data_IF_982044871207
#
_entry.id   IF_982044871207
#
_cell.length_a   1.000
_cell.length_b   1.000
_cell.length_c   1.000
_cell.angle_alpha   90.00
_cell.angle_beta   90.00
_cell.angle_gamma   90.00
#
_symmetry.space_group_name_H-M   'P 1'
#
loop_
_entity.id
_entity.type
_entity.pdbx_description
1 polymer ?
#
# COMPACT_ATOMS: atom_id res chain seq x y z
N UNK A 1 19.39 4.94 20.91
CA UNK A 1 20.20 5.31 21.82
C UNK A 1 20.81 4.31 22.57
N UNK A 2 21.67 4.17 23.38
CA UNK A 2 22.73 3.30 24.12
C UNK A 2 22.28 3.07 25.43
N UNK A 3 21.96 2.02 26.14
CA UNK A 3 21.76 1.75 27.45
C UNK A 3 22.69 0.75 27.79
N UNK A 4 24.35 0.94 28.43
CA UNK A 4 24.87 -0.26 28.58
C UNK A 4 25.20 -1.72 27.38
N UNK A 5 25.15 -2.65 27.81
CA UNK A 5 25.24 -3.56 26.65
C UNK A 5 23.65 -3.80 25.75
N UNK A 6 22.68 -3.10 25.83
CA UNK A 6 21.68 -2.82 24.89
C UNK A 6 21.72 -1.83 23.82
N UNK A 7 21.06 -1.49 22.99
CA UNK A 7 20.83 -0.50 22.12
C UNK A 7 19.41 -0.60 21.53
N UNK A 8 18.88 0.47 21.66
CA UNK A 8 17.10 1.02 21.30
C UNK A 8 16.86 1.80 20.08
N UNK A 9 16.13 1.75 19.26
CA UNK A 9 16.26 2.59 18.46
C UNK A 9 14.97 2.60 17.69
N UNK A 10 13.83 4.02 17.58
CA UNK A 10 13.10 4.26 17.15
C UNK A 10 12.64 4.92 15.78
N UNK A 11 11.90 5.16 15.10
CA UNK A 11 11.57 6.20 14.00
C UNK A 11 10.33 5.64 13.63
N UNK A 12 10.43 7.44 12.96
CA UNK A 12 8.48 7.93 12.76
C UNK A 12 9.08 8.66 11.01
N UNK A 13 8.22 8.27 10.08
CA UNK A 13 8.52 8.80 8.80
C UNK A 13 7.14 9.06 8.01
N UNK A 14 6.83 10.21 7.15
CA UNK A 14 6.03 10.18 7.04
C UNK A 14 6.66 10.26 5.02
N UNK A 15 5.59 9.65 4.18
CA UNK A 15 6.40 8.80 2.88
C UNK A 15 5.34 9.30 2.03
N UNK A 16 5.46 10.13 1.13
CA UNK A 16 4.18 10.74 0.25
C UNK A 16 4.11 9.62 -1.12
N UNK A 17 2.77 9.53 -1.55
CA UNK A 17 2.83 8.60 -2.89
C UNK A 17 3.90 9.19 -4.09
N UNK A 18 4.39 8.98 -4.72
CA UNK A 18 5.07 9.61 -5.97
C UNK A 18 3.52 9.89 -6.80
N UNK A 19 2.79 9.04 -6.79
CA UNK A 19 1.63 8.98 -7.97
C UNK A 19 0.72 10.03 -7.81
N UNK A 20 0.80 10.58 -8.96
CA UNK A 20 0.11 11.90 -8.85
C UNK A 20 -1.25 11.81 -9.07
N UNK A 21 -2.34 12.93 -9.50
CA UNK A 21 -3.87 12.39 -9.11
C UNK A 21 -4.01 11.28 -10.49
N UNK A 22 -5.19 10.53 -9.94
CA UNK A 22 -5.01 9.20 -11.25
C UNK A 22 -6.78 9.69 -11.92
N UNK A 23 -7.10 11.07 -12.42
CA UNK A 23 -8.28 11.18 -12.69
C UNK A 23 -8.58 10.56 -13.99
N UNK A 24 -7.22 9.88 -15.13
CA UNK A 24 -7.86 8.85 -16.41
C UNK A 24 -7.93 7.75 -15.78
N UNK A 25 -7.42 6.89 -16.67
CA UNK A 25 -7.59 5.24 -17.00
C UNK A 25 -6.74 4.40 -15.88
N UNK A 26 -5.37 5.28 -15.54
CA UNK A 26 -4.64 4.77 -14.72
C UNK A 26 -5.35 3.94 -13.01
N UNK A 27 -5.21 3.43 -12.48
CA UNK A 27 -5.53 2.61 -11.79
C UNK A 27 -4.23 2.09 -10.99
N UNK A 28 -3.37 3.01 -9.91
CA UNK A 28 -1.98 2.56 -9.20
C UNK A 28 -2.91 2.57 -7.67
N UNK A 29 -2.59 1.70 -6.97
CA UNK A 29 -2.70 1.50 -5.44
C UNK A 29 -1.66 2.00 -4.63
N UNK A 30 -1.65 3.42 -4.26
CA UNK A 30 -0.86 3.64 -3.83
C UNK A 30 -0.89 5.10 -3.05
N UNK A 31 -1.05 4.89 -1.52
CA UNK A 31 -1.41 5.93 -0.41
C UNK A 31 -0.04 6.57 -0.05
N UNK A 32 -0.35 8.08 0.49
CA UNK A 32 0.59 7.99 1.69
C UNK A 32 0.67 7.46 2.71
N UNK A 33 1.97 7.31 3.09
CA UNK A 33 2.18 6.11 4.45
C UNK A 33 2.71 7.44 5.34
N UNK A 34 2.15 6.70 6.82
CA UNK A 34 3.07 6.98 8.34
C UNK A 34 4.01 5.51 8.58
N UNK A 35 5.08 5.63 8.30
CA UNK A 35 5.68 4.19 8.98
C UNK A 35 6.31 4.87 10.61
N UNK A 36 6.42 3.49 11.12
CA UNK A 36 6.94 3.50 12.54
C UNK A 36 8.07 2.45 12.74
N UNK A 37 9.13 2.67 13.58
CA UNK A 37 9.77 1.14 13.56
C UNK A 37 10.16 1.27 15.20
N UNK A 38 10.72 0.23 15.45
CA UNK A 38 11.64 0.15 16.57
C UNK A 38 12.48 -1.06 16.64
N UNK A 39 13.58 -0.96 16.81
CA UNK A 39 14.68 -1.90 17.26
C UNK A 39 15.08 -2.24 18.68
N UNK A 40 15.70 -3.00 19.01
CA UNK A 40 16.37 -3.67 20.17
C UNK A 40 17.09 -4.82 19.73
N UNK A 41 18.89 -4.33 20.14
CA UNK A 41 19.65 -5.09 20.24
C UNK A 41 20.21 -5.54 21.36
N UNK A 42 20.67 -6.45 22.06
CA UNK A 42 21.58 -7.16 23.04
C UNK A 42 23.03 -7.74 22.82
N UNK A 43 24.00 -6.99 23.57
CA UNK A 43 25.37 -7.62 23.96
C UNK A 43 25.36 -8.22 24.66
N UNK A 44 24.32 -8.96 25.78
CA UNK A 44 24.45 -8.93 27.07
C UNK A 44 25.77 -10.66 27.02
N UNK A 45 25.43 -11.01 26.20
CA UNK A 45 26.08 -12.37 25.72
C UNK A 45 27.63 -12.48 24.50
N UNK A 46 28.14 -11.02 24.38
CA UNK A 46 29.17 -11.05 23.55
C UNK A 46 30.52 -11.30 23.88
N UNK A 47 30.02 -11.35 24.73
CA UNK A 47 31.36 -12.30 25.57
C UNK A 47 31.37 -13.94 24.75
N UNK A 48 30.24 -14.50 25.03
CA UNK A 48 30.70 -15.64 24.59
C UNK A 48 29.89 -15.57 22.82
N UNK A 49 30.48 -14.94 22.50
CA UNK A 49 30.19 -14.68 20.82
C UNK A 49 29.03 -14.80 20.41
N UNK A 50 27.63 -13.98 20.97
CA UNK A 50 26.59 -13.99 20.82
C UNK A 50 25.59 -12.69 21.14
N UNK A 51 25.37 -12.16 19.91
CA UNK A 51 24.24 -10.73 19.86
C UNK A 51 23.15 -11.11 18.84
N UNK A 52 21.85 -10.63 20.11
CA UNK A 52 20.62 -11.18 19.38
C UNK A 52 19.87 -9.30 19.04
N UNK A 53 19.11 -9.38 18.42
CA UNK A 53 17.77 -8.28 18.29
C UNK A 53 16.52 -8.84 17.45
N UNK A 54 15.98 -7.55 17.93
CA UNK A 54 14.56 -8.12 17.85
C UNK A 54 14.15 -6.68 16.87
N UNK A 55 13.41 -6.38 16.00
CA UNK A 55 12.83 -5.17 15.35
C UNK A 55 11.15 -5.40 14.96
N UNK A 56 10.46 -4.29 14.49
CA UNK A 56 9.26 -4.15 14.37
C UNK A 56 9.27 -3.05 13.81
N UNK A 57 7.87 -3.19 12.68
CA UNK A 57 8.12 -2.11 11.68
C UNK A 57 6.53 -2.65 11.23
N UNK A 58 5.76 -0.67 11.19
CA UNK A 58 4.25 -0.45 11.26
C UNK A 58 4.26 0.23 10.10
N UNK A 59 3.34 0.47 8.87
CA UNK A 59 3.36 1.69 7.96
C UNK A 59 1.56 1.22 7.77
N UNK A 60 1.44 2.79 8.08
CA UNK A 60 -0.29 2.79 7.96
C UNK A 60 -0.56 3.45 6.77
N UNK A 61 -1.02 2.99 5.88
CA UNK A 61 -1.54 4.06 4.56
C UNK A 61 -2.77 4.49 4.59
N UNK A 62 -2.68 5.95 4.47
CA UNK A 62 -3.60 6.86 4.33
C UNK A 62 -4.66 6.57 3.59
N UNK A 63 -6.10 6.74 3.84
CA UNK A 63 -7.05 6.62 2.58
C UNK A 63 -6.82 7.56 1.83
N UNK A 64 -7.00 7.07 0.24
CA UNK A 64 -6.85 7.50 -1.04
C UNK A 64 -8.18 7.25 -1.80
N UNK A 65 -8.72 8.32 -2.13
CA UNK A 65 -9.93 8.62 -2.92
C UNK A 65 -9.22 9.21 -4.27
N UNK A 66 -9.90 8.00 -5.65
CA UNK A 66 -9.56 8.57 -6.43
C UNK A 66 -10.78 8.50 -7.39
N UNK A 67 -11.29 9.38 -7.89
CA UNK A 67 -11.98 9.85 -8.94
C UNK A 67 -11.92 9.71 -10.55
N UNK A 68 -12.46 8.70 -11.29
CA UNK A 68 -12.55 8.70 -13.01
C UNK A 68 -13.20 10.50 -13.15
N UNK A 69 -12.80 10.63 -14.09
CA UNK A 69 -13.32 11.85 -15.12
C UNK A 69 -12.76 11.89 -16.48
N UNK A 70 -14.28 11.49 -16.74
CA UNK A 70 -14.72 11.02 -18.59
C UNK A 70 -14.13 12.11 -19.26
N UNK A 71 -13.74 13.55 -18.90
CA UNK A 71 -13.09 14.52 -19.58
C UNK A 71 -11.82 14.73 -19.35
N UNK A 72 -10.88 14.45 -18.46
CA UNK A 72 -9.33 13.63 -18.59
C UNK A 72 -8.82 13.64 -19.56
N UNK A 73 -7.49 14.26 -19.54
CA UNK A 73 -6.44 14.22 -21.07
C UNK A 73 -6.40 12.58 -21.53
N UNK A 74 -6.69 11.33 -20.39
CA UNK A 74 -6.55 9.98 -20.62
C UNK A 74 -7.91 9.59 -20.21
N UNK A 75 -9.02 9.71 -20.48
CA UNK A 75 -10.09 9.22 -20.49
C UNK A 75 -10.38 7.63 -20.48
N UNK A 76 -11.26 7.08 -19.36
CA UNK A 76 -11.60 5.48 -19.73
C UNK A 76 -13.09 5.55 -20.98
N UNK A 77 -12.47 4.99 -21.75
CA UNK A 77 -13.17 4.95 -22.82
C UNK A 77 -14.14 3.60 -22.91
N UNK A 78 -15.29 3.56 -23.01
CA UNK A 78 -16.46 3.32 -22.86
C UNK A 78 -15.87 2.17 -24.36
N UNK A 79 -15.93 1.11 -23.99
CA UNK A 79 -15.71 -0.41 -25.27
C UNK A 79 -16.77 -0.85 -25.86
N UNK A 80 -17.96 -0.81 -25.24
CA UNK A 80 -19.43 -1.50 -25.50
C UNK A 80 -20.43 -0.26 -25.27
N UNK A 81 -20.92 -0.49 -26.61
CA UNK A 81 -22.50 0.75 -26.39
C UNK A 81 -23.37 -0.03 -25.01
N UNK A 82 -23.59 0.23 -24.39
CA UNK A 82 -25.04 0.13 -23.23
C UNK A 82 -25.99 -1.14 -24.36
N UNK A 83 -26.11 -2.15 -23.67
CA UNK A 83 -26.67 -3.40 -24.20
C UNK A 83 -28.05 -3.47 -23.81
N UNK A 84 -29.15 -4.04 -24.90
CA UNK A 84 -30.24 -4.45 -25.02
C UNK A 84 -30.54 -5.67 -24.78
N UNK A 85 -31.78 -6.29 -24.28
CA UNK A 85 -32.14 -7.58 -24.18
C UNK A 85 -32.75 -8.15 -25.60
N UNK A 86 -32.19 -9.26 -26.13
CA UNK A 86 -31.73 -9.71 -27.57
C UNK A 86 -33.35 -10.30 -27.85
N UNK A 87 -33.99 -9.83 -27.15
CA UNK A 87 -35.76 -10.75 -27.20
C UNK A 87 -36.75 -9.81 -27.41
N UNK A 88 -36.48 -8.62 -26.16
CA UNK A 88 -37.62 -8.07 -25.97
C UNK A 88 -37.01 -6.59 -26.44
N UNK A 89 -35.97 -6.26 -26.22
CA UNK A 89 -35.25 -4.78 -26.71
C UNK A 89 -35.18 -3.91 -25.69
N UNK A 90 -35.36 -4.42 -24.58
CA UNK A 90 -35.35 -3.54 -23.41
C UNK A 90 -33.95 -3.66 -22.64
N UNK A 91 -33.56 -2.16 -22.35
CA UNK A 91 -32.20 -1.99 -21.75
C UNK A 91 -31.99 -2.84 -20.62
N UNK A 92 -31.03 -2.75 -20.47
CA UNK A 92 -29.91 -4.05 -19.73
C UNK A 92 -29.13 -2.52 -18.77
N UNK A 93 -30.36 -2.61 -17.72
CA UNK A 93 -29.67 -1.46 -16.75
C UNK A 93 -27.80 -1.96 -15.89
N UNK A 94 -27.48 -3.10 -15.85
CA UNK A 94 -26.08 -3.26 -15.59
C UNK A 94 -25.05 -3.27 -16.57
N UNK A 95 -25.61 -2.97 -17.84
CA UNK A 95 -24.45 -2.49 -19.21
C UNK A 95 -24.46 -1.25 -19.11
N UNK A 96 -25.24 -0.52 -18.51
CA UNK A 96 -25.18 0.79 -18.44
C UNK A 96 -23.26 1.46 -17.98
N UNK A 97 -22.55 1.69 -18.89
CA UNK A 97 -21.13 2.41 -18.53
C UNK A 97 -20.57 1.17 -17.58
N UNK A 98 -20.54 -0.01 -18.52
CA UNK A 98 -19.49 -1.33 -17.96
C UNK A 98 -18.46 -1.09 -18.39
N UNK A 99 -17.19 -0.66 -17.84
CA UNK A 99 -16.09 -0.27 -18.21
C UNK A 99 -15.22 -1.76 -17.47
N UNK A 100 -15.07 -2.87 -19.07
CA UNK A 100 -14.17 -4.08 -18.84
C UNK A 100 -12.99 -3.40 -18.94
N UNK A 101 -12.35 -2.47 -19.48
CA UNK A 101 -11.12 -1.90 -19.58
C UNK A 101 -10.32 -1.60 -18.18
N UNK A 102 -11.89 -1.06 -17.10
CA UNK A 102 -11.18 -0.45 -15.97
C UNK A 102 -11.83 -0.62 -14.88
N UNK A 103 -11.26 -1.18 -14.02
CA UNK A 103 -11.70 -2.11 -13.17
C UNK A 103 -12.04 -1.03 -11.77
N UNK A 104 -11.41 0.61 -11.92
CA UNK A 104 -11.13 1.88 -10.87
C UNK A 104 -12.12 2.45 -11.32
N UNK A 105 -13.38 2.37 -12.29
CA UNK A 105 -14.22 3.69 -12.96
C UNK A 105 -15.36 3.01 -12.22
N UNK A 106 -16.15 4.36 -11.55
CA UNK A 106 -16.08 5.54 -11.79
C UNK A 106 -15.39 6.06 -11.01
N UNK A 107 -14.35 5.57 -9.39
CA UNK A 107 -13.55 5.44 -9.15
C UNK A 107 -12.79 4.27 -7.75
N UNK A 108 -12.14 4.77 -7.24
CA UNK A 108 -11.86 3.50 -5.74
C UNK A 108 -11.04 3.98 -4.64
N UNK A 109 -11.12 3.71 -4.05
CA UNK A 109 -10.64 4.14 -2.56
C UNK A 109 -9.55 3.17 -1.75
N UNK A 110 -8.40 3.06 -1.23
CA UNK A 110 -7.52 2.31 -0.48
C UNK A 110 -7.06 2.94 0.56
N UNK A 111 -6.97 2.16 1.57
CA UNK A 111 -6.01 2.37 2.95
C UNK A 111 -5.45 0.94 3.85
N UNK A 112 -5.30 1.22 4.44
CA UNK A 112 -4.34 -0.76 4.64
C UNK A 112 -3.46 -0.55 5.85
N UNK A 113 -3.02 -0.97 6.46
CA UNK A 113 -1.83 -1.35 7.32
C UNK A 113 -0.74 -2.11 6.80
N UNK A 114 1.11 -2.48 6.47
CA UNK A 114 1.58 -3.23 6.77
C UNK A 114 2.55 -3.58 8.05
N UNK A 115 2.70 -4.64 8.35
CA UNK A 115 3.65 -4.73 9.62
C UNK A 115 4.93 -5.88 9.24
N UNK A 116 5.55 -5.69 9.79
CA UNK A 116 7.07 -7.16 9.59
C UNK A 116 7.35 -6.58 11.20
N UNK A 117 8.02 -7.90 11.39
CA UNK A 117 8.59 -7.95 12.66
C UNK A 117 9.84 -9.28 12.58
N UNK A 118 10.55 -8.49 13.24
CA UNK A 118 12.57 -9.48 12.58
C UNK A 118 12.92 -9.73 14.08
N UNK A 119 13.00 -11.27 14.03
CA UNK A 119 14.29 -11.63 15.28
C UNK A 119 15.86 -12.21 14.22
N UNK A 120 16.57 -11.53 14.82
CA UNK A 120 17.98 -12.25 14.67
C UNK A 120 19.22 -12.55 15.52
N UNK A 121 19.58 -13.18 14.94
CA UNK A 121 20.95 -13.82 15.96
C UNK A 121 22.34 -13.65 15.19
N UNK A 122 23.49 -13.36 15.74
CA UNK A 122 24.94 -13.16 15.36
C UNK A 122 25.53 -14.23 15.97
N UNK A 123 26.37 -15.44 15.68
CA UNK A 123 27.06 -15.82 16.59
C UNK A 123 28.51 -15.68 15.70
N UNK A 124 29.47 -15.64 16.43
CA UNK A 124 30.59 -14.89 16.24
C UNK A 124 31.54 -16.31 16.01
N UNK A 125 31.67 -17.35 15.06
CA UNK A 125 32.68 -18.47 14.60
C UNK A 125 34.11 -18.16 14.57
N UNK A 126 34.87 -18.97 15.43
CA UNK A 126 36.09 -18.50 15.50
C UNK A 126 37.27 -18.90 14.51
#
# INVERSE_FOLDING_TARGET
MFLGLHTVGVDASFIPSPVPEQTGRSNYVDNHRLAFAAGYESRALARHGITAGLSAQVHVLLRRETRKDPDAANPVFDEYPDSEHIFTGDFIEESAGFQTNNPGFPGFSSSGVIFAVMAWLKIATN
#
